data_IF_806047606016
#
_entry.id   IF_806047606016
#
_cell.length_a   1.000
_cell.length_b   1.000
_cell.length_c   1.000
_cell.angle_alpha   90.00
_cell.angle_beta   90.00
_cell.angle_gamma   90.00
#
_symmetry.space_group_name_H-M   'P 1'
#
loop_
_entity.id
_entity.type
_entity.pdbx_description
1 polymer ?
#
# COMPACT_ATOMS: atom_id res chain seq x y z
N UNK A 1 2.29 -10.83 -7.72
CA UNK A 1 0.59 -10.34 -7.86
C UNK A 1 0.09 -12.32 -7.57
N UNK A 2 -1.57 -12.00 -6.63
CA UNK A 2 -1.80 -13.43 -7.34
C UNK A 2 -3.13 -13.25 -7.29
N UNK A 3 -4.17 -13.72 -8.02
CA UNK A 3 -5.61 -13.89 -8.18
C UNK A 3 -6.52 -14.26 -7.23
N UNK A 4 -7.00 -13.61 -6.61
CA UNK A 4 -7.46 -14.24 -4.99
C UNK A 4 -9.50 -13.87 -5.70
N UNK A 5 -10.16 -14.77 -4.47
CA UNK A 5 -11.74 -14.20 -4.16
C UNK A 5 -11.34 -13.31 -2.78
N UNK A 6 -11.75 -12.54 -2.51
CA UNK A 6 -11.87 -11.40 -0.89
C UNK A 6 -13.44 -11.42 -0.97
N UNK A 7 -14.06 -11.56 -0.07
CA UNK A 7 -15.47 -11.28 0.27
C UNK A 7 -16.45 -11.66 -0.67
N UNK A 8 -15.64 -12.75 -1.75
CA UNK A 8 -16.92 -13.19 -2.93
C UNK A 8 -16.42 -12.13 -3.70
N UNK A 9 -15.44 -10.91 -3.67
CA UNK A 9 -15.35 -10.13 -5.04
C UNK A 9 -14.17 -10.96 -5.64
N UNK A 10 -13.66 -11.09 -7.35
CA UNK A 10 -12.63 -10.75 -7.88
C UNK A 10 -11.48 -9.86 -7.25
N UNK A 11 -10.22 -10.13 -6.83
CA UNK A 11 -9.21 -9.51 -6.32
C UNK A 11 -8.03 -10.26 -7.06
N UNK A 12 -6.97 -9.25 -6.62
CA UNK A 12 -5.90 -9.42 -6.90
C UNK A 12 -5.07 -9.26 -5.78
N UNK A 13 -3.69 -9.80 -4.95
CA UNK A 13 -3.38 -9.49 -3.89
C UNK A 13 -1.52 -8.79 -4.72
N UNK A 14 -0.82 -8.11 -3.42
CA UNK A 14 0.46 -7.61 -4.17
C UNK A 14 1.33 -7.87 -2.86
N UNK A 15 2.23 -8.85 -2.87
CA UNK A 15 3.34 -8.56 -1.75
C UNK A 15 4.31 -7.47 -1.63
N UNK A 16 4.06 -6.54 -0.02
CA UNK A 16 4.66 -5.11 -0.21
C UNK A 16 5.08 -5.00 0.74
N UNK A 17 6.42 -4.00 0.73
CA UNK A 17 7.31 -4.26 1.72
C UNK A 17 7.53 -2.78 2.20
N UNK A 18 6.49 -2.27 2.38
CA UNK A 18 6.47 -0.28 1.99
C UNK A 18 7.05 0.31 3.80
N UNK A 19 7.49 1.17 4.09
CA UNK A 19 7.66 1.84 5.29
C UNK A 19 6.43 1.85 6.23
N UNK A 20 5.25 2.12 5.88
CA UNK A 20 4.31 2.07 6.55
C UNK A 20 3.55 0.40 6.79
N UNK A 21 3.36 -0.41 5.99
CA UNK A 21 2.67 -1.67 5.74
C UNK A 21 3.87 -2.71 5.13
N UNK A 22 4.54 -3.92 5.50
CA UNK A 22 4.79 -4.76 5.12
C UNK A 22 3.83 -5.90 5.08
N UNK A 23 3.27 -6.44 4.00
CA UNK A 23 2.47 -7.47 4.16
C UNK A 23 1.58 -8.09 2.70
N UNK A 24 0.44 -7.77 2.46
CA UNK A 24 -0.60 -7.85 1.43
C UNK A 24 -1.27 -6.99 1.20
N UNK A 25 -1.27 -6.06 0.12
CA UNK A 25 -2.60 -5.14 -0.47
C UNK A 25 -3.20 -6.38 -1.53
N UNK A 26 -4.65 -6.37 -0.76
CA UNK A 26 -5.62 -6.88 -1.94
C UNK A 26 -6.66 -5.77 -2.60
N UNK A 27 -6.46 -5.93 -3.91
CA UNK A 27 -7.47 -5.19 -4.58
C UNK A 27 -8.90 -5.90 -5.10
N UNK A 28 -9.80 -5.55 -4.61
CA UNK A 28 -11.43 -6.18 -4.60
C UNK A 28 -11.73 -5.18 -5.72
N UNK A 29 -12.64 -5.89 -6.87
CA UNK A 29 -13.75 -5.03 -7.57
C UNK A 29 -15.30 -5.42 -7.03
N UNK A 30 -15.13 -4.41 -6.37
CA UNK A 30 -16.93 -4.25 -6.00
C UNK A 30 -17.83 -4.61 -7.42
N UNK A 31 -19.23 -4.58 -6.97
CA UNK A 31 -20.50 -4.92 -7.48
C UNK A 31 -21.05 -3.43 -8.48
N UNK A 32 -20.30 -2.58 -7.92
CA UNK A 32 -20.49 -1.12 -8.40
C UNK A 32 -19.33 -0.15 -9.32
N UNK A 33 -18.41 -1.30 -10.07
CA UNK A 33 -17.26 -0.52 -10.50
C UNK A 33 -16.18 -0.04 -9.95
N UNK A 34 -16.31 0.36 -8.70
CA UNK A 34 -14.97 0.77 -7.92
C UNK A 34 -14.46 -0.73 -7.79
N UNK A 35 -13.13 0.08 -6.70
CA UNK A 35 -12.45 -0.91 -5.97
C UNK A 35 -12.05 -0.69 -4.87
N UNK A 36 -12.22 -1.94 -3.89
CA UNK A 36 -11.95 -2.21 -2.63
C UNK A 36 -10.21 -2.31 -2.21
N UNK A 37 -9.83 -1.55 -1.60
CA UNK A 37 -8.25 -1.20 -1.09
C UNK A 37 -8.04 -1.60 0.20
N UNK A 38 -7.55 -2.96 0.77
CA UNK A 38 -6.81 -3.77 1.92
C UNK A 38 -5.80 -3.77 2.25
N UNK A 39 -5.37 -3.55 3.53
CA UNK A 39 -3.97 -3.72 3.83
C UNK A 39 -4.14 -5.10 5.04
N UNK A 40 -3.67 -6.61 4.11
CA UNK A 40 -3.59 -7.55 5.28
C UNK A 40 -2.14 -7.86 6.05
N UNK A 41 -2.43 -7.92 6.87
CA UNK A 41 -0.84 -7.95 7.76
C UNK A 41 -1.31 -9.30 8.63
N UNK A 42 -0.55 -10.78 8.93
CA UNK A 42 -1.29 -12.35 8.41
C UNK A 42 -2.79 -12.11 8.84
N UNK A 43 -3.47 -12.18 9.98
CA UNK A 43 -5.23 -11.90 9.73
C UNK A 43 -5.57 -11.10 9.86
N UNK A 44 -5.20 -10.63 10.40
CA UNK A 44 -5.86 -8.99 10.26
C UNK A 44 -5.82 -7.96 9.34
N UNK A 45 -7.05 -7.55 8.95
CA UNK A 45 -7.85 -7.01 7.31
C UNK A 45 -7.50 -5.55 7.78
N UNK A 46 -6.98 -4.31 7.41
CA UNK A 46 -7.55 -2.96 7.40
C UNK A 46 -7.85 -2.26 6.06
N UNK A 47 -9.63 -2.08 6.38
CA UNK A 47 -9.72 -1.51 4.76
C UNK A 47 -9.03 -0.02 4.97
N UNK A 48 -8.67 0.54 3.77
CA UNK A 48 -8.29 1.56 3.21
C UNK A 48 -9.08 2.44 2.40
N UNK A 49 -10.16 1.90 1.56
CA UNK A 49 -10.84 3.00 0.91
C UNK A 49 -11.96 1.79 0.22
N UNK A 50 -13.32 1.55 0.32
CA UNK A 50 -14.25 0.93 -0.40
C UNK A 50 -14.54 1.47 -2.12
N UNK A 51 -14.27 2.69 -2.32
CA UNK A 51 -14.55 3.43 -3.12
C UNK A 51 -13.54 4.26 -4.09
N UNK A 52 -12.22 3.34 -4.97
CA UNK A 52 -11.47 3.54 -5.58
C UNK A 52 -12.05 3.70 -7.18
N UNK A 53 -11.48 4.73 -7.26
CA UNK A 53 -11.42 5.04 -9.44
C UNK A 53 -10.05 4.10 -9.54
N UNK A 54 -10.36 3.86 -10.95
CA UNK A 54 -9.18 2.95 -11.52
C UNK A 54 -7.58 3.91 -11.34
N UNK A 55 -8.28 5.41 -12.25
CA UNK A 55 -6.95 6.71 -11.78
C UNK A 55 -6.48 6.85 -10.45
N UNK A 56 -7.14 6.33 -9.26
CA UNK A 56 -7.06 6.88 -7.75
C UNK A 56 -6.26 5.52 -7.28
N UNK A 57 -5.91 4.56 -7.69
CA UNK A 57 -5.44 3.27 -7.27
C UNK A 57 -4.18 3.58 -6.86
N UNK A 58 -2.87 3.59 -7.74
CA UNK A 58 -1.80 4.28 -7.36
C UNK A 58 -1.70 4.81 -5.90
N UNK A 59 -2.14 6.23 -6.10
CA UNK A 59 -1.99 7.54 -4.65
C UNK A 59 -2.79 6.67 -3.76
N UNK A 60 -4.06 6.08 -3.70
CA UNK A 60 -3.91 5.36 -2.49
C UNK A 60 -3.29 4.38 -2.09
N UNK A 61 -2.81 3.75 -2.85
CA UNK A 61 -1.85 2.33 -2.36
C UNK A 61 -0.50 3.33 -2.22
N UNK A 62 -0.37 3.85 -2.77
CA UNK A 62 1.28 4.70 -2.38
C UNK A 62 1.18 5.08 -0.65
N UNK A 63 -0.22 6.29 -0.82
CA UNK A 63 -0.29 6.89 0.35
C UNK A 63 -0.93 5.65 1.64
N UNK A 64 -1.67 4.52 1.32
CA UNK A 64 -1.44 3.94 2.38
C UNK A 64 -0.25 2.96 2.87
N UNK A 65 1.04 2.89 2.07
CA UNK A 65 1.81 1.77 2.58
C UNK A 65 3.33 2.64 2.39
N UNK A 66 3.28 3.78 1.90
CA UNK A 66 4.54 4.86 2.15
C UNK A 66 4.45 5.90 2.61
N UNK A 67 4.08 6.83 2.00
CA UNK A 67 3.83 8.39 2.27
C UNK A 67 2.99 8.58 3.31
N UNK A 68 1.92 8.10 3.52
CA UNK A 68 1.12 8.69 4.59
C UNK A 68 0.30 9.86 4.45
N UNK A 69 -0.10 10.95 5.61
CA UNK A 69 -0.79 11.44 5.31
C UNK A 69 -0.21 12.61 6.03
N UNK A 70 0.75 12.48 6.66
CA UNK A 70 2.02 13.89 7.25
C UNK A 70 2.96 13.48 6.47
N UNK A 71 3.42 15.28 5.64
CA UNK A 71 4.26 14.83 4.50
C UNK A 71 5.52 15.48 5.13
N UNK A 72 5.68 16.12 6.68
CA UNK A 72 6.76 16.36 7.13
C UNK A 72 7.18 14.60 7.55
N UNK A 73 6.63 14.40 8.29
CA UNK A 73 7.25 12.53 9.01
C UNK A 73 8.03 12.31 7.45
N UNK A 74 7.28 12.19 6.47
CA UNK A 74 7.57 11.14 5.40
C UNK A 74 9.20 11.76 4.82
N UNK A 75 9.07 12.89 4.71
CA UNK A 75 10.83 14.06 4.22
C UNK A 75 11.81 13.40 5.41
N UNK A 76 11.16 13.46 6.52
CA UNK A 76 12.34 13.20 7.46
C UNK A 76 12.59 11.51 7.11
N UNK A 77 11.40 10.70 7.35
CA UNK A 77 11.84 9.31 6.23
C UNK A 77 12.77 9.04 5.36
N UNK A 78 12.45 9.87 4.37
CA UNK A 78 13.52 9.88 3.47
C UNK A 78 14.94 9.91 3.11
N UNK A 79 14.97 11.24 4.50
CA UNK A 79 16.44 11.96 4.78
C UNK A 79 17.24 10.79 5.10
N UNK A 80 16.26 9.96 6.42
CA UNK A 80 16.69 9.03 6.89
C UNK A 80 17.26 7.79 6.18
N UNK A 81 16.57 7.51 5.06
CA UNK A 81 16.91 6.16 4.15
C UNK A 81 17.99 6.31 3.35
N UNK A 82 17.75 7.60 2.96
CA UNK A 82 19.41 8.54 1.80
C UNK A 82 20.11 8.27 2.88
N UNK A 83 20.65 8.74 4.57
CA UNK A 83 21.66 8.37 5.39
C UNK A 83 22.12 7.27 5.47
N UNK A 84 21.40 6.07 5.33
CA UNK A 84 21.80 4.98 5.59
C UNK A 84 22.31 4.96 4.24
N UNK A 85 21.61 4.54 2.86
CA UNK A 85 21.85 3.91 1.79
C UNK A 85 23.54 4.83 1.12
N UNK A 86 23.58 5.92 1.36
CA UNK A 86 24.63 6.91 1.24
C UNK A 86 25.56 6.66 2.10
N UNK A 87 25.57 7.00 3.39
CA UNK A 87 26.10 7.48 4.38
C UNK A 87 27.78 6.19 4.71
N UNK A 88 27.17 5.15 3.89
CA UNK A 88 28.30 3.84 4.12
C UNK A 88 29.04 3.44 2.65
N UNK A 89 29.14 4.54 2.02
CA UNK A 89 29.70 4.14 0.49
C UNK A 89 30.58 4.82 -0.25
N UNK A 90 31.22 5.32 0.85
CA UNK A 90 33.03 6.93 0.38
C UNK A 90 33.86 6.36 1.08
N UNK A 91 34.62 4.52 1.03
CA UNK A 91 35.42 3.86 1.49
C UNK A 91 36.05 3.13 0.44
#
# INVERSE_FOLDING_TARGET
MICAVYNGMPAFRIKVNGWLHAGYVTVALNGSDYYEVCLLHGTTAVYVNEEVCFDELGDVIDRAIEKGTDENEYKKFCEQQRALLFGGRLT
#
